data_IF_418491084251
#
_entry.id   IF_418491084251
#
_cell.length_a   1.000
_cell.length_b   1.000
_cell.length_c   1.000
_cell.angle_alpha   90.00
_cell.angle_beta   90.00
_cell.angle_gamma   90.00
#
_symmetry.space_group_name_H-M   'P 1'
#
loop_
_entity.id
_entity.type
_entity.pdbx_description
1 polymer ?
#
# COMPACT_ATOMS: atom_id res chain seq x y z
N UNK A 1 -8.15 45.92 -10.87
CA UNK A 1 -8.22 46.22 -9.75
C UNK A 1 -8.48 45.29 -8.67
N UNK A 2 -7.35 44.44 -8.00
CA UNK A 2 -7.59 43.33 -7.73
C UNK A 2 -7.58 43.93 -5.74
N UNK A 3 -8.95 44.55 -4.91
CA UNK A 3 -8.82 44.90 -3.87
C UNK A 3 -8.62 44.16 -2.76
N UNK A 4 -7.26 44.62 -1.62
CA UNK A 4 -7.57 44.96 -0.56
C UNK A 4 -7.82 43.96 0.65
N UNK A 5 -8.66 42.43 0.55
CA UNK A 5 -9.00 41.63 1.01
C UNK A 5 -7.75 39.92 0.79
N UNK A 6 -6.65 39.87 0.28
CA UNK A 6 -6.30 39.11 0.05
C UNK A 6 -5.48 38.06 1.00
N UNK A 7 -5.80 37.37 1.32
CA UNK A 7 -5.46 35.69 2.32
C UNK A 7 -4.72 35.41 1.74
N UNK A 8 -3.13 34.65 2.35
CA UNK A 8 -2.08 34.36 2.00
C UNK A 8 -2.36 32.65 1.60
N UNK A 9 -1.39 32.13 0.72
CA UNK A 9 -1.84 30.58 0.53
C UNK A 9 -1.93 29.65 1.76
N UNK A 10 -0.92 29.73 2.57
CA UNK A 10 -0.45 29.14 3.93
C UNK A 10 -2.09 29.84 4.74
N UNK A 11 -2.70 30.37 4.72
CA UNK A 11 -3.62 30.56 5.63
C UNK A 11 -5.05 29.92 5.13
N UNK A 12 -4.90 29.20 3.57
CA UNK A 12 -5.72 28.39 2.86
C UNK A 12 -5.14 27.00 3.21
N UNK A 13 -3.91 26.64 3.38
CA UNK A 13 -3.55 25.32 3.85
C UNK A 13 -3.71 25.08 5.52
N UNK A 14 -3.98 26.06 5.90
CA UNK A 14 -3.68 26.02 7.32
C UNK A 14 -5.12 25.49 7.79
N UNK A 15 -5.91 26.36 6.87
CA UNK A 15 -7.63 26.22 7.21
C UNK A 15 -8.05 25.02 6.65
N UNK A 16 -7.95 24.43 5.00
CA UNK A 16 -7.93 23.14 4.77
C UNK A 16 -7.53 21.94 5.68
N UNK A 17 -6.07 22.06 5.69
CA UNK A 17 -5.83 20.89 7.14
C UNK A 17 -6.51 20.67 8.60
N UNK A 18 -6.80 22.35 9.09
CA UNK A 18 -8.04 22.14 10.10
C UNK A 18 -8.86 21.17 9.89
N UNK A 19 -10.05 21.85 8.66
CA UNK A 19 -11.25 21.28 8.36
C UNK A 19 -11.56 19.65 8.12
N UNK A 20 -9.98 18.64 7.76
CA UNK A 20 -9.87 17.53 7.18
C UNK A 20 -9.27 17.23 7.89
N UNK A 21 -8.40 17.38 8.93
CA UNK A 21 -8.03 16.65 10.55
C UNK A 21 -9.12 16.53 11.60
N UNK A 22 -9.94 17.91 11.33
CA UNK A 22 -10.95 18.46 12.54
C UNK A 22 -9.92 18.70 14.17
N UNK A 23 -8.91 18.94 13.79
CA UNK A 23 -7.94 19.41 15.14
C UNK A 23 -6.76 20.25 14.87
N UNK A 24 -6.85 20.95 15.70
CA UNK A 24 -5.54 21.83 15.68
C UNK A 24 -3.91 21.20 15.77
N UNK A 25 -4.23 20.44 16.41
CA UNK A 25 -3.00 19.58 17.08
C UNK A 25 -2.53 18.21 16.03
N UNK A 26 -3.63 18.00 15.47
CA UNK A 26 -3.21 16.54 14.05
C UNK A 26 -2.81 17.91 13.00
N UNK A 27 -3.33 18.97 12.58
CA UNK A 27 -2.75 19.79 11.74
C UNK A 27 -1.55 20.14 11.84
N UNK A 28 -0.97 20.10 13.32
CA UNK A 28 0.75 20.70 13.64
C UNK A 28 1.49 19.76 12.88
N UNK A 29 0.71 18.51 13.05
CA UNK A 29 2.11 17.30 12.57
C UNK A 29 1.34 17.20 10.31
N UNK A 30 0.72 17.51 10.14
CA UNK A 30 0.19 17.41 9.07
C UNK A 30 1.64 18.71 8.07
N UNK A 31 1.31 19.74 8.67
CA UNK A 31 1.86 21.06 8.47
C UNK A 31 3.46 21.37 8.72
N UNK A 32 3.78 20.31 10.01
CA UNK A 32 4.73 21.18 10.17
C UNK A 32 5.04 22.37 11.08
N UNK A 33 4.05 23.17 11.68
CA UNK A 33 3.75 24.02 12.21
C UNK A 33 3.33 24.10 13.43
N UNK A 34 3.59 25.15 14.43
CA UNK A 34 3.24 25.28 15.44
C UNK A 34 2.03 25.28 15.94
N UNK A 35 1.08 24.81 16.53
CA UNK A 35 -0.61 25.08 17.04
C UNK A 35 -1.03 26.82 17.00
N UNK A 36 -0.33 27.69 17.57
CA UNK A 36 -0.10 28.86 17.53
C UNK A 36 -0.02 29.68 16.35
N UNK A 37 1.00 29.15 15.82
CA UNK A 37 0.86 29.79 14.68
C UNK A 37 -0.26 29.01 13.42
N UNK A 38 -0.92 27.99 13.23
CA UNK A 38 -2.21 27.18 12.77
C UNK A 38 -3.54 28.09 13.28
N UNK A 39 -3.25 28.63 14.33
CA UNK A 39 -4.40 28.87 15.08
C UNK A 39 -4.32 30.84 14.26
N UNK A 40 -3.27 31.19 14.64
CA UNK A 40 -3.49 32.84 14.42
C UNK A 40 -3.91 32.93 12.72
N UNK A 41 -3.25 31.68 11.59
CA UNK A 41 -3.17 31.70 9.94
C UNK A 41 -5.00 31.38 10.11
N UNK A 42 -5.38 30.98 10.60
CA UNK A 42 -7.23 30.15 10.25
C UNK A 42 -8.14 31.48 10.67
N UNK A 43 -6.89 32.18 12.06
CA UNK A 43 -8.01 33.89 12.32
C UNK A 43 -8.13 35.08 11.56
N UNK A 44 -6.52 34.87 11.13
CA UNK A 44 -6.35 35.50 9.84
C UNK A 44 -7.35 35.57 8.72
N UNK A 45 -7.06 34.31 8.26
CA UNK A 45 -8.29 33.97 6.80
C UNK A 45 -9.43 34.47 7.25
N UNK A 46 -10.13 33.82 8.51
CA UNK A 46 -11.54 34.74 9.12
C UNK A 46 -11.72 35.95 9.27
N UNK A 47 -10.85 36.94 9.81
CA UNK A 47 -11.08 38.18 9.60
C UNK A 47 -11.10 38.83 7.99
N UNK A 48 -10.05 37.89 7.30
CA UNK A 48 -10.15 38.69 5.80
C UNK A 48 -10.97 38.25 5.06
N UNK A 49 -11.52 37.33 5.18
CA UNK A 49 -13.17 36.94 4.84
C UNK A 49 -14.22 37.84 5.17
N UNK A 50 -14.21 38.03 6.78
CA UNK A 50 -15.11 38.63 7.34
C UNK A 50 -16.34 38.08 8.52
N UNK A 51 -16.10 36.58 8.47
CA UNK A 51 -17.10 36.07 9.09
C UNK A 51 -16.19 34.73 9.36
N UNK A 52 -16.23 34.05 10.37
CA UNK A 52 -15.89 32.74 11.01
C UNK A 52 -15.90 31.73 9.62
N UNK A 53 -15.58 31.26 9.55
CA UNK A 53 -15.65 29.45 9.15
C UNK A 53 -15.35 28.41 10.22
N UNK A 54 -15.16 28.37 11.15
CA UNK A 54 -15.11 26.89 12.00
C UNK A 54 -16.04 26.84 12.69
N UNK A 55 -16.56 26.46 14.07
CA UNK A 55 -17.27 25.99 14.56
C UNK A 55 -16.71 24.92 15.99
N UNK A 56 -16.36 25.26 17.07
CA UNK A 56 -15.66 24.02 17.83
C UNK A 56 -17.13 23.55 18.63
N UNK A 57 -17.07 22.20 18.27
CA UNK A 57 -17.97 21.33 19.01
C UNK A 57 -17.21 19.89 19.92
N UNK A 58 -17.23 20.58 20.84
CA UNK A 58 -16.86 19.47 22.28
C UNK A 58 -15.21 19.48 22.49
N UNK A 59 -14.60 18.10 21.51
CA UNK A 59 -13.69 18.19 20.89
C UNK A 59 -12.86 18.01 19.82
N UNK A 60 -13.84 18.66 18.52
CA UNK A 60 -13.98 18.57 17.48
C UNK A 60 -13.81 19.94 16.56
N UNK A 61 -13.15 20.27 15.52
CA UNK A 61 -13.19 21.67 14.74
C UNK A 61 -13.91 21.25 13.59
N UNK A 62 -14.97 21.75 13.52
CA UNK A 62 -15.80 21.41 12.19
C UNK A 62 -16.00 22.67 11.29
N UNK A 63 -16.22 22.82 9.92
CA UNK A 63 -16.62 23.93 9.14
C UNK A 63 -18.17 24.26 9.54
N UNK A 64 -18.56 25.53 9.48
CA UNK A 64 -19.72 25.91 9.47
C UNK A 64 -20.36 25.83 7.97
N UNK A 65 -21.24 26.51 7.74
CA UNK A 65 -22.30 26.62 6.10
C UNK A 65 -20.82 27.34 5.48
N UNK A 66 -20.58 28.50 5.96
CA UNK A 66 -19.93 29.06 5.31
C UNK A 66 -18.75 28.34 4.71
N UNK A 67 -17.84 28.13 6.51
CA UNK A 67 -17.08 27.28 5.84
C UNK A 67 -16.76 25.57 4.78
N UNK A 68 -18.32 25.27 4.72
CA UNK A 68 -18.46 24.25 3.68
C UNK A 68 -17.81 24.88 2.60
N UNK A 69 -18.68 25.90 2.19
CA UNK A 69 -18.71 26.15 0.84
C UNK A 69 -16.97 27.00 0.91
N UNK A 70 -16.57 27.85 1.50
CA UNK A 70 -14.80 28.11 1.13
C UNK A 70 -14.01 26.98 1.42
N UNK A 71 -14.21 25.93 1.96
CA UNK A 71 -13.38 24.63 2.05
C UNK A 71 -13.26 24.49 -0.01
N UNK A 72 -14.31 23.88 -0.20
CA UNK A 72 -14.41 23.40 -1.59
C UNK A 72 -13.78 24.63 -2.65
N UNK A 73 -13.60 25.59 -2.50
CA UNK A 73 -12.38 26.84 -2.88
C UNK A 73 -11.80 27.00 -2.60
N UNK A 74 -11.37 26.53 -1.82
CA UNK A 74 -9.36 26.49 -0.62
C UNK A 74 -8.94 25.53 -1.29
N UNK A 75 -9.53 24.12 -1.79
CA UNK A 75 -9.02 22.93 -1.84
C UNK A 75 -8.59 23.07 -3.53
N UNK A 76 -9.65 23.74 -4.32
CA UNK A 76 -9.61 24.24 -5.81
C UNK A 76 -8.58 25.01 -5.83
N UNK A 77 -8.47 26.68 -5.38
CA UNK A 77 -7.13 27.31 -5.15
C UNK A 77 -5.79 26.37 -5.01
N UNK A 78 -5.74 25.42 -4.31
CA UNK A 78 -4.75 24.85 -3.66
C UNK A 78 -3.84 24.15 -4.92
N UNK A 79 -5.12 23.05 -5.37
CA UNK A 79 -4.82 22.41 -6.51
C UNK A 79 -4.31 23.24 -7.63
N UNK A 80 -5.14 24.55 -8.08
CA UNK A 80 -4.36 25.80 -9.47
C UNK A 80 -3.21 25.81 -9.06
N UNK A 81 -2.87 26.46 -7.85
CA UNK A 81 -1.33 26.85 -7.60
C UNK A 81 -0.76 25.67 -7.65
N UNK A 82 -0.89 24.38 -7.31
CA UNK A 82 -0.48 23.49 -7.59
C UNK A 82 0.01 23.15 -8.95
N UNK A 83 -0.93 22.97 -9.97
CA UNK A 83 -1.00 22.47 -10.46
C UNK A 83 -0.09 23.66 -11.84
N UNK A 84 0.07 25.04 -11.64
CA UNK A 84 0.96 26.56 -12.11
C UNK A 84 2.25 26.35 -11.74
N UNK A 85 2.63 25.57 -10.65
CA UNK A 85 3.86 25.21 -10.39
C UNK A 85 4.27 23.75 -11.14
N UNK A 86 3.76 23.02 -11.75
CA UNK A 86 3.91 21.60 -11.91
C UNK A 86 4.05 22.08 -13.67
N UNK A 87 3.17 22.63 -14.41
CA UNK A 87 3.23 23.53 -15.77
C UNK A 87 4.71 24.26 -15.74
N UNK A 88 5.37 24.72 -14.95
CA UNK A 88 6.14 25.65 -14.84
C UNK A 88 7.77 24.11 -14.66
N UNK A 89 7.54 23.31 -13.86
CA UNK A 89 8.60 21.97 -14.01
C UNK A 89 8.18 20.97 -15.05
N UNK A 90 7.40 21.17 -15.87
CA UNK A 90 7.33 20.57 -17.29
C UNK A 90 7.65 20.88 -18.31
N UNK A 91 8.27 22.65 -18.37
CA UNK A 91 8.54 23.27 -19.27
C UNK A 91 10.37 22.86 -18.32
N UNK A 92 10.65 22.37 -17.85
CA UNK A 92 12.16 21.84 -17.75
C UNK A 92 12.11 21.00 -17.75
N UNK A 93 13.05 20.38 -19.41
CA UNK A 93 13.77 19.66 -20.39
C UNK A 93 13.89 18.51 -19.41
N UNK A 94 14.30 18.32 -18.32
CA UNK A 94 15.35 17.00 -17.45
C UNK A 94 13.89 16.80 -16.30
N UNK A 95 14.20 15.71 -15.64
CA UNK A 95 13.44 14.74 -14.87
C UNK A 95 14.26 15.18 -13.59
N UNK A 96 14.23 15.75 -12.61
CA UNK A 96 14.88 15.67 -11.83
C UNK A 96 14.70 15.99 -9.90
N UNK A 97 15.53 16.26 -8.85
CA UNK A 97 14.66 16.51 -7.64
C UNK A 97 14.63 15.06 -6.63
N UNK A 98 14.05 15.18 -5.53
CA UNK A 98 14.09 13.82 -4.99
C UNK A 98 12.84 13.09 -4.95
N UNK A 99 12.94 12.16 -5.49
CA UNK A 99 11.68 11.14 -5.67
C UNK A 99 11.61 9.83 -4.09
N UNK A 100 10.79 10.35 -3.09
CA UNK A 100 10.51 9.16 -2.26
C UNK A 100 9.76 7.72 -2.63
N UNK A 101 10.26 6.61 -2.30
CA UNK A 101 9.63 5.74 -2.54
C UNK A 101 9.03 4.66 -1.31
N UNK A 102 8.12 4.33 -1.28
CA UNK A 102 7.88 3.25 -0.32
C UNK A 102 7.36 1.98 -1.00
N UNK A 103 7.49 0.85 0.00
CA UNK A 103 6.94 -0.67 -0.79
C UNK A 103 6.85 -1.45 0.14
N UNK A 104 5.92 -2.52 -0.19
CA UNK A 104 5.92 -3.28 0.89
C UNK A 104 7.54 -4.33 1.10
N UNK A 105 7.33 -4.93 2.46
CA UNK A 105 8.75 -5.54 2.80
C UNK A 105 9.21 -6.57 1.61
N UNK A 106 8.24 -6.66 1.09
CA UNK A 106 8.55 -8.32 0.33
C UNK A 106 8.50 -7.58 -1.16
N UNK A 107 9.17 -6.75 -1.47
CA UNK A 107 9.40 -6.12 -2.66
C UNK A 107 10.70 -5.37 -2.73
N UNK A 108 11.52 -4.66 -1.72
CA UNK A 108 12.51 -3.98 -1.26
C UNK A 108 13.69 -5.29 -2.02
N UNK A 109 13.48 -6.33 -2.49
CA UNK A 109 14.89 -6.73 -2.54
C UNK A 109 14.97 -7.53 -3.79
N UNK A 110 15.76 -7.97 -5.33
CA UNK A 110 15.66 -8.03 -6.10
C UNK A 110 14.92 -6.80 -7.35
N UNK A 111 13.32 -7.39 -7.97
CA UNK A 111 13.13 -6.95 -8.81
C UNK A 111 12.56 -5.18 -8.91
N UNK A 112 12.21 -4.71 -7.49
CA UNK A 112 11.84 -3.28 -7.15
C UNK A 112 13.11 -2.82 -7.04
N UNK A 113 14.10 -3.08 -6.64
CA UNK A 113 15.79 -2.30 -6.74
C UNK A 113 16.20 -2.48 -7.56
N UNK A 114 15.97 -3.04 -8.65
CA UNK A 114 16.12 -3.60 -10.42
C UNK A 114 15.23 -2.35 -11.23
N UNK A 115 13.95 -2.02 -10.77
CA UNK A 115 13.45 -1.05 -11.71
C UNK A 115 13.99 0.20 -11.04
N UNK A 116 14.10 0.46 -9.61
CA UNK A 116 14.35 1.57 -9.30
C UNK A 116 15.98 1.92 -10.06
N UNK A 117 16.89 1.23 -9.92
CA UNK A 117 18.45 1.44 -10.28
C UNK A 117 17.67 1.30 -12.31
N UNK A 118 17.42 0.68 -12.79
CA UNK A 118 16.78 1.37 -14.76
C UNK A 118 16.23 2.73 -14.54
N UNK A 119 15.23 3.09 -13.63
CA UNK A 119 14.98 4.81 -13.81
C UNK A 119 16.45 5.31 -13.34
N UNK A 120 16.72 5.39 -12.56
CA UNK A 120 17.97 6.26 -12.27
C UNK A 120 18.98 6.25 -13.20
N UNK A 121 19.23 4.87 -14.25
CA UNK A 121 20.33 5.05 -15.06
C UNK A 121 19.69 5.71 -16.62
N UNK A 122 18.31 6.30 -16.28
CA UNK A 122 17.51 6.43 -17.07
C UNK A 122 17.69 8.22 -16.96
N UNK A 123 17.67 8.48 -15.64
CA UNK A 123 17.39 9.65 -14.83
C UNK A 123 18.54 10.16 -13.88
N UNK A 124 19.89 10.34 -14.55
CA UNK A 124 20.51 10.75 -13.46
C UNK A 124 20.59 12.08 -12.57
N UNK A 125 19.60 12.74 -12.90
CA UNK A 125 19.21 14.25 -12.06
C UNK A 125 18.32 13.87 -10.73
N UNK A 126 17.60 12.66 -10.97
CA UNK A 126 16.91 11.92 -9.61
C UNK A 126 17.90 11.22 -8.39
N UNK A 127 17.15 12.10 -7.08
CA UNK A 127 17.74 11.27 -6.27
C UNK A 127 16.74 10.19 -5.43
N UNK A 128 16.29 8.87 -5.08
CA UNK A 128 15.75 7.91 -4.82
C UNK A 128 16.00 7.84 -2.93
N UNK A 129 14.66 8.06 -2.42
CA UNK A 129 15.07 7.36 -1.28
C UNK A 129 13.83 6.50 -0.89
N UNK A 130 14.68 5.07 -0.73
CA UNK A 130 13.45 4.07 -0.64
C UNK A 130 13.00 3.62 0.79
N UNK A 131 11.92 3.59 1.26
CA UNK A 131 11.66 3.04 3.01
C UNK A 131 11.02 1.69 2.32
N UNK A 132 10.22 1.07 3.69
CA UNK A 132 9.85 -0.17 3.90
C UNK A 132 8.61 -0.13 4.37
N UNK A 133 7.82 -0.19 4.09
CA UNK A 133 6.48 -0.71 4.78
C UNK A 133 5.84 -1.81 5.50
N UNK A 134 4.89 -1.90 6.62
CA UNK A 134 4.55 -3.56 7.25
C UNK A 134 2.95 -2.93 7.47
N UNK A 135 2.55 -1.45 6.78
CA UNK A 135 1.29 -1.02 7.13
C UNK A 135 0.73 0.09 5.82
N UNK A 136 -0.04 -0.38 5.23
CA UNK A 136 -0.89 0.33 4.47
C UNK A 136 -0.76 1.77 4.75
N UNK A 137 0.29 2.91 4.20
CA UNK A 137 0.02 4.66 4.69
C UNK A 137 -0.94 5.29 4.33
N UNK A 138 -1.54 5.44 5.50
CA UNK A 138 -2.45 6.40 5.14
C UNK A 138 -2.20 7.30 4.15
N UNK A 139 -1.57 8.25 4.41
CA UNK A 139 -0.55 9.39 3.60
C UNK A 139 0.38 9.37 2.93
N UNK A 140 0.50 10.19 1.94
CA UNK A 140 1.93 10.16 0.97
C UNK A 140 1.56 11.74 0.66
N UNK A 141 3.12 12.71 0.99
CA UNK A 141 3.18 13.99 0.59
C UNK A 141 3.77 13.93 -0.75
N UNK A 142 4.41 13.19 -1.23
CA UNK A 142 5.34 13.13 -2.24
C UNK A 142 5.89 12.25 -2.93
N UNK A 143 4.97 11.02 -3.77
CA UNK A 143 5.57 10.15 -4.10
C UNK A 143 4.96 8.14 -4.29
N UNK A 144 5.16 7.48 -4.76
CA UNK A 144 4.33 6.47 -4.51
C UNK A 144 4.54 5.19 -3.69
N UNK A 145 3.92 4.26 -2.95
CA UNK A 145 3.85 3.30 -2.46
C UNK A 145 3.33 2.11 -3.69
N UNK A 146 4.48 1.09 -3.21
CA UNK A 146 4.34 -0.26 -3.90
C UNK A 146 3.75 -1.44 -2.95
N UNK A 147 2.73 -1.93 -3.04
CA UNK A 147 1.83 -2.84 -1.49
C UNK A 147 1.36 -4.02 -2.08
N UNK A 148 1.71 -5.08 -0.98
CA UNK A 148 1.69 -6.17 -1.64
C UNK A 148 0.11 -6.80 -0.45
N UNK A 149 -1.09 -7.18 -0.77
CA UNK A 149 -2.50 -7.26 -0.03
C UNK A 149 -3.21 -6.72 -0.17
N UNK A 150 -4.49 -6.37 0.90
CA UNK A 150 -5.71 -5.49 0.33
C UNK A 150 -5.26 -4.97 1.10
N UNK A 151 -5.79 -3.48 0.35
CA UNK A 151 -5.96 -1.79 0.93
C UNK A 151 -7.44 -1.83 1.47
N UNK A 152 -7.70 -1.22 2.88
CA UNK A 152 -8.90 -1.06 3.25
C UNK A 152 -9.45 0.24 3.62
N UNK A 153 -8.35 0.46 4.07
CA UNK A 153 -8.62 2.20 4.46
C UNK A 153 -7.51 2.53 3.77
N UNK A 154 -7.63 3.76 3.33
CA UNK A 154 -6.45 4.93 2.67
C UNK A 154 -7.52 6.01 2.31
N UNK A 155 -6.58 7.06 1.98
CA UNK A 155 -6.63 8.33 1.04
C UNK A 155 -6.10 8.51 0.30
N UNK A 156 -5.09 7.71 0.19
CA UNK A 156 -4.28 7.82 -1.46
C UNK A 156 -5.38 6.66 -2.46
N UNK A 157 -4.93 8.02 -3.70
CA UNK A 157 -5.38 6.46 -4.88
C UNK A 157 -4.98 5.37 -5.03
N UNK A 158 -5.42 4.53 -5.50
CA UNK A 158 -5.42 2.82 -5.68
C UNK A 158 -5.56 2.82 -7.56
N UNK A 159 -4.21 2.00 -7.36
CA UNK A 159 -4.13 1.08 -9.22
C UNK A 159 -3.51 0.22 -8.59
N UNK A 160 -4.27 -1.09 -9.77
CA UNK A 160 -3.51 -2.03 -9.37
C UNK A 160 -3.21 -2.86 -10.61
N UNK A 161 -2.02 -3.18 -9.88
CA UNK A 161 -0.74 -3.24 -11.04
C UNK A 161 -0.76 -5.09 -11.46
N UNK A 162 -1.50 -6.16 -10.06
CA UNK A 162 -1.48 -7.20 -10.69
C UNK A 162 -1.91 -8.01 -9.43
N UNK A 163 -1.61 -9.19 -9.76
CA UNK A 163 -2.11 -10.12 -8.13
C UNK A 163 -1.02 -11.38 -8.13
N UNK A 164 -0.32 -11.85 -6.94
CA UNK A 164 -0.06 -13.07 -6.63
C UNK A 164 -0.48 -13.82 -5.97
N UNK A 165 -0.72 -15.56 -6.63
CA UNK A 165 -1.29 -16.71 -5.94
C UNK A 165 0.11 -17.25 -5.05
N UNK A 166 -0.38 -17.81 -4.20
CA UNK A 166 0.29 -18.09 -2.97
C UNK A 166 0.12 -19.73 -3.29
N UNK A 167 1.44 -20.53 -2.81
CA UNK A 167 1.37 -21.89 -2.37
C UNK A 167 2.14 -21.98 -1.17
N UNK A 168 2.09 -23.55 -0.53
CA UNK A 168 2.51 -23.84 0.73
C UNK A 168 3.92 -24.51 -0.13
N UNK A 169 4.83 -23.83 0.69
CA UNK A 169 6.38 -24.75 0.42
C UNK A 169 7.05 -24.97 1.90
N UNK A 170 7.84 -25.56 1.97
CA UNK A 170 8.69 -26.36 2.96
C UNK A 170 9.84 -26.58 2.26
N UNK A 171 11.17 -26.92 3.00
CA UNK A 171 12.27 -27.45 2.52
C UNK A 171 12.49 -28.87 2.25
N UNK A 172 13.36 -29.44 1.39
CA UNK A 172 13.32 -30.62 1.08
C UNK A 172 13.93 -31.63 2.42
N UNK A 173 14.87 -30.93 2.87
CA UNK A 173 15.29 -31.43 4.89
C UNK A 173 14.09 -31.75 5.61
N UNK A 174 13.02 -30.75 5.56
CA UNK A 174 11.95 -30.97 5.76
C UNK A 174 11.15 -31.91 5.82
N UNK A 175 10.65 -31.73 4.32
CA UNK A 175 10.20 -33.31 4.16
C UNK A 175 10.94 -34.74 4.13
N UNK A 176 11.69 -34.52 4.20
CA UNK A 176 12.27 -35.96 4.62
C UNK A 176 12.15 -36.37 5.95
N UNK A 177 12.58 -35.17 6.80
CA UNK A 177 12.59 -35.73 8.40
C UNK A 177 10.43 -36.03 8.51
N UNK A 178 9.67 -35.57 7.79
CA UNK A 178 8.66 -34.84 8.59
C UNK A 178 7.30 -35.77 7.63
N UNK A 179 8.22 -35.74 6.64
CA UNK A 179 7.06 -36.39 5.26
C UNK A 179 6.14 -35.10 4.47
N UNK A 180 5.64 -35.60 3.42
CA UNK A 180 5.32 -34.58 2.18
C UNK A 180 3.70 -34.37 2.84
N UNK A 181 3.03 -33.36 3.07
CA UNK A 181 1.59 -33.44 3.03
C UNK A 181 0.66 -34.14 1.73
N UNK A 182 -0.11 -34.84 1.86
CA UNK A 182 -0.96 -35.53 0.27
C UNK A 182 -2.29 -35.02 0.73
N UNK A 183 -2.75 -34.62 1.69
CA UNK A 183 -3.73 -33.84 1.99
C UNK A 183 -4.30 -32.19 2.92
N UNK A 184 -4.53 -30.94 2.77
CA UNK A 184 -4.54 -30.00 3.46
C UNK A 184 -4.82 -30.59 4.98
N UNK A 185 -5.70 -31.56 5.28
CA UNK A 185 -5.85 -32.10 6.47
C UNK A 185 -4.61 -32.49 7.75
N UNK A 186 -3.70 -33.03 6.41
CA UNK A 186 -2.40 -33.36 7.41
C UNK A 186 -1.59 -32.30 7.70
N UNK A 187 -1.94 -31.09 7.12
CA UNK A 187 -0.94 -30.03 7.70
C UNK A 187 -0.90 -29.53 8.89
N UNK A 188 -1.86 -29.76 10.01
CA UNK A 188 -2.45 -29.53 11.24
C UNK A 188 -1.44 -30.24 11.91
N UNK A 189 -0.72 -31.40 11.38
CA UNK A 189 0.61 -32.21 12.09
C UNK A 189 1.77 -31.71 11.68
N UNK A 190 2.16 -30.36 10.85
CA UNK A 190 3.33 -30.14 10.62
C UNK A 190 3.79 -28.61 11.67
N UNK A 191 4.83 -28.63 11.42
CA UNK A 191 5.22 -27.06 12.11
C UNK A 191 4.69 -25.80 11.05
N UNK A 192 4.74 -24.49 11.41
CA UNK A 192 4.47 -23.87 10.36
C UNK A 192 5.09 -22.28 10.45
N UNK A 193 5.29 -21.77 9.51
CA UNK A 193 5.63 -20.78 9.55
C UNK A 193 5.56 -19.52 9.01
N UNK A 194 4.48 -18.51 9.74
CA UNK A 194 4.03 -17.71 9.40
C UNK A 194 4.03 -16.00 9.03
N UNK A 195 3.58 -15.41 8.81
CA UNK A 195 3.98 -14.09 8.50
C UNK A 195 2.90 -13.51 9.13
N UNK A 196 3.18 -12.38 10.30
CA UNK A 196 2.58 -11.43 10.85
C UNK A 196 1.98 -11.24 10.07
N UNK A 197 0.12 -11.37 10.03
CA UNK A 197 -0.69 -10.69 9.77
C UNK A 197 -1.22 -11.10 8.29
N UNK A 198 -0.37 -12.65 8.09
CA UNK A 198 -0.55 -13.29 6.65
C UNK A 198 -1.65 -14.03 6.76
N UNK A 199 -1.85 -14.82 7.96
CA UNK A 199 -3.02 -15.72 8.39
C UNK A 199 -4.04 -15.62 9.47
N UNK A 200 -4.51 -14.58 9.34
CA UNK A 200 -5.69 -13.84 9.58
C UNK A 200 -6.66 -15.12 10.22
N UNK A 201 -7.68 -15.48 11.23
CA UNK A 201 -8.60 -16.00 11.16
C UNK A 201 -9.67 -16.04 9.91
N UNK A 202 -9.50 -16.98 9.39
CA UNK A 202 -9.96 -17.76 8.06
C UNK A 202 -9.27 -17.63 6.59
N UNK A 203 -7.93 -18.30 6.89
CA UNK A 203 -7.18 -18.13 5.68
C UNK A 203 -7.96 -19.76 4.99
N UNK A 204 -8.45 -19.67 3.72
CA UNK A 204 -8.95 -20.93 2.90
C UNK A 204 -7.93 -20.88 1.71
N UNK A 205 -7.53 -22.07 2.29
CA UNK A 205 -6.68 -22.72 0.67
C UNK A 205 -8.26 -22.80 -0.43
N UNK A 206 -7.72 -23.30 -1.55
CA UNK A 206 -8.45 -23.39 -2.56
C UNK A 206 -8.33 -24.56 -3.50
N UNK A 207 -9.05 -25.24 -4.24
CA UNK A 207 -8.52 -26.51 -5.05
C UNK A 207 -10.05 -26.47 -6.31
N UNK A 208 -8.84 -26.73 -7.81
CA UNK A 208 -10.00 -25.91 -8.83
C UNK A 208 -11.43 -27.05 -8.92
N UNK A 209 -11.39 -28.38 -8.01
CA UNK A 209 -12.03 -29.18 -8.19
C UNK A 209 -12.70 -29.70 -6.90
N UNK A 210 -11.87 -29.48 -5.98
CA UNK A 210 -12.65 -30.26 -4.82
C UNK A 210 -12.77 -29.19 -4.05
N UNK A 211 -13.06 -28.02 -4.60
CA UNK A 211 -13.29 -26.87 -3.63
C UNK A 211 -12.78 -25.48 -2.77
N UNK A 212 -12.77 -25.63 -1.50
CA UNK A 212 -12.23 -24.74 -0.11
C UNK A 212 -11.96 -25.35 0.74
N UNK A 213 -10.55 -25.44 1.44
CA UNK A 213 -10.72 -26.23 2.72
C UNK A 213 -10.00 -24.81 3.93
N UNK A 214 -10.65 -24.74 4.55
CA UNK A 214 -10.37 -23.57 6.04
C UNK A 214 -9.20 -24.03 6.92
N UNK A 215 -7.71 -23.66 6.56
CA UNK A 215 -6.98 -23.50 7.21
C UNK A 215 -7.03 -22.94 9.03
N UNK A 216 -7.02 -23.93 9.47
CA UNK A 216 -6.65 -24.10 10.82
C UNK A 216 -5.31 -23.69 11.03
N UNK A 217 -5.10 -22.62 11.96
CA UNK A 217 -3.31 -22.57 12.13
C UNK A 217 -2.86 -23.21 13.38
N UNK A 218 -1.68 -23.97 12.88
CA UNK A 218 -0.85 -25.18 13.47
C UNK A 218 -0.95 -24.58 14.57
N UNK A 219 -1.30 -24.96 16.23
CA UNK A 219 -0.61 -24.86 17.16
C UNK A 219 1.16 -24.49 17.60
N UNK A 220 1.69 -25.25 16.49
CA UNK A 220 3.41 -25.18 16.46
C UNK A 220 4.06 -24.04 15.67
N UNK A 221 3.91 -22.73 15.38
CA UNK A 221 3.73 -21.54 14.70
C UNK A 221 4.74 -20.99 14.94
N UNK A 222 5.97 -20.68 14.00
CA UNK A 222 6.92 -19.87 14.23
C UNK A 222 6.16 -18.32 13.37
N UNK A 223 6.31 -17.53 13.96
CA UNK A 223 5.40 -15.75 13.34
C UNK A 223 7.01 -15.20 12.96
N UNK A 224 6.76 -14.57 11.87
CA UNK A 224 8.39 -13.19 11.17
C UNK A 224 7.33 -12.38 10.99
N UNK A 225 7.79 -10.76 10.79
CA UNK A 225 7.28 -10.07 10.48
C UNK A 225 7.84 -9.33 8.88
N UNK A 226 8.66 -10.49 8.41
CA UNK A 226 9.66 -10.31 7.32
C UNK A 226 9.14 -11.19 6.62
N UNK A 227 8.98 -11.29 5.11
CA UNK A 227 9.06 -12.11 4.04
C UNK A 227 10.31 -12.90 4.07
N UNK A 228 11.54 -12.42 3.89
CA UNK A 228 12.93 -12.94 3.58
C UNK A 228 13.22 -13.81 4.86
N UNK A 229 12.64 -13.35 6.27
CA UNK A 229 13.02 -14.40 7.57
C UNK A 229 11.79 -15.36 7.57
N UNK A 230 10.65 -15.26 7.19
CA UNK A 230 9.83 -16.80 6.50
C UNK A 230 10.61 -17.19 5.31
N UNK A 231 10.87 -17.26 4.61
CA UNK A 231 11.83 -17.96 3.85
C UNK A 231 13.10 -18.37 4.34
N UNK A 232 13.68 -17.55 5.03
CA UNK A 232 15.02 -18.37 6.07
C UNK A 232 14.83 -19.29 6.75
N UNK A 233 13.59 -19.06 7.56
CA UNK A 233 13.21 -19.68 8.21
C UNK A 233 12.87 -21.52 7.98
N UNK A 234 11.59 -21.38 6.53
CA UNK A 234 11.46 -22.35 5.80
C UNK A 234 13.01 -23.17 5.35
N UNK A 235 13.23 -22.40 4.45
CA UNK A 235 14.95 -23.07 4.30
C UNK A 235 15.46 -23.89 5.05
N UNK A 236 15.53 -23.45 6.16
CA UNK A 236 16.60 -23.99 7.31
C UNK A 236 15.54 -25.22 7.81
N UNK A 237 14.28 -25.73 7.33
CA UNK A 237 13.61 -26.65 8.37
C UNK A 237 12.37 -26.67 9.04
N UNK A 238 12.26 -25.07 9.75
CA UNK A 238 11.70 -24.79 10.59
C UNK A 238 10.34 -25.23 10.68
N UNK A 239 9.61 -25.28 9.40
CA UNK A 239 8.34 -25.77 8.71
C UNK A 239 8.18 -25.59 7.25
N UNK A 240 6.56 -25.51 7.06
CA UNK A 240 5.94 -24.84 6.08
C UNK A 240 5.46 -23.71 6.12
N UNK A 241 5.21 -23.17 5.33
CA UNK A 241 4.62 -21.71 4.69
C UNK A 241 3.74 -21.57 3.74
N UNK A 242 3.44 -20.77 3.35
CA UNK A 242 2.47 -19.50 2.71
C UNK A 242 3.41 -18.94 1.92
N UNK A 243 3.99 -19.11 0.59
CA UNK A 243 5.21 -18.03 -0.24
C UNK A 243 4.05 -17.50 -1.44
N UNK A 244 4.25 -16.56 -1.63
CA UNK A 244 3.80 -16.33 -2.95
C UNK A 244 4.59 -16.67 -4.09
N UNK A 245 3.84 -17.20 -5.22
CA UNK A 245 4.65 -18.37 -6.04
C UNK A 245 6.15 -17.11 -6.75
N UNK A 246 5.48 -16.06 -7.30
CA UNK A 246 6.59 -15.12 -7.52
C UNK A 246 7.46 -14.80 -6.79
N UNK A 247 7.58 -14.89 -5.47
CA UNK A 247 8.59 -14.66 -4.39
C UNK A 247 9.40 -16.26 -4.70
N UNK A 248 8.59 -17.22 -4.36
CA UNK A 248 9.44 -18.66 -3.82
C UNK A 248 10.25 -18.93 -5.61
N UNK A 249 9.63 -18.73 -6.61
CA UNK A 249 10.64 -18.77 -7.90
C UNK A 249 11.85 -17.79 -8.07
N UNK A 250 11.69 -16.46 -7.74
CA UNK A 250 12.90 -15.72 -7.95
C UNK A 250 14.03 -16.27 -6.62
N UNK A 251 13.62 -16.88 -5.28
CA UNK A 251 14.10 -16.92 -4.35
C UNK A 251 14.94 -18.73 -4.75
N UNK A 252 14.31 -19.38 -5.42
CA UNK A 252 14.90 -20.52 -6.07
C UNK A 252 15.64 -20.07 -7.47
N UNK A 253 15.60 -19.39 -7.98
CA UNK A 253 16.39 -18.52 -8.65
C UNK A 253 18.31 -18.20 -8.27
N UNK A 254 18.00 -17.66 -6.77
CA UNK A 254 19.00 -17.44 -6.35
C UNK A 254 19.79 -18.75 -5.28
N UNK A 255 18.79 -19.20 -5.25
CA UNK A 255 19.21 -20.46 -4.06
C UNK A 255 18.20 -21.83 -4.83
N UNK A 256 19.13 -22.48 -5.53
CA UNK A 256 18.63 -23.98 -6.13
C UNK A 256 17.98 -24.73 -4.58
N UNK A 257 17.16 -25.44 -5.24
CA UNK A 257 16.98 -26.59 -4.16
C UNK A 257 16.25 -26.21 -2.50
N UNK A 258 16.13 -24.66 -2.20
CA UNK A 258 15.79 -24.19 -1.06
C UNK A 258 14.39 -24.47 -0.83
N UNK A 259 13.21 -24.27 -1.58
CA UNK A 259 12.18 -24.59 -1.49
C UNK A 259 11.49 -26.05 -2.09
N UNK A 260 10.55 -26.77 -2.06
CA UNK A 260 9.71 -27.73 -2.52
C UNK A 260 8.00 -27.20 -2.18
N UNK A 261 7.55 -27.09 -3.63
CA UNK A 261 6.37 -26.83 -3.41
C UNK A 261 5.33 -27.98 -2.71
N UNK A 262 4.16 -28.16 -1.79
CA UNK A 262 3.62 -29.13 -1.48
C UNK A 262 2.22 -28.81 -1.75
N UNK A 263 1.31 -29.88 -1.73
CA UNK A 263 0.00 -29.43 -2.39
C UNK A 263 -0.31 -28.66 -3.61
N UNK A 264 0.17 -28.85 -4.49
CA UNK A 264 0.58 -28.11 -5.99
C UNK A 264 -0.99 -27.29 -6.18
N UNK A 265 -1.83 -28.38 -6.44
CA UNK A 265 -3.43 -27.99 -6.69
C UNK A 265 -4.26 -26.79 -5.23
N UNK A 266 -3.54 -27.19 -4.15
CA UNK A 266 -4.24 -25.97 -3.80
C UNK A 266 -3.35 -24.84 -3.34
N UNK A 267 -4.26 -23.44 -3.44
CA UNK A 267 -3.72 -22.30 -3.52
C UNK A 267 -4.26 -21.45 -2.05
N UNK A 268 -3.37 -21.19 -1.56
CA UNK A 268 -3.73 -19.84 -0.93
C UNK A 268 -4.31 -18.79 -1.25
N UNK A 269 -4.44 -17.83 -0.84
CA UNK A 269 -5.13 -16.35 -1.15
C UNK A 269 -4.32 -15.54 -2.14
N UNK A 270 -5.23 -14.70 -3.14
CA UNK A 270 -4.32 -13.96 -3.91
C UNK A 270 -4.48 -12.82 -3.35
N UNK A 271 -2.94 -12.30 -3.49
CA UNK A 271 -2.42 -11.00 -2.81
C UNK A 271 -2.39 -9.72 -3.96
N UNK A 272 -3.40 -9.13 -3.68
CA UNK A 272 -3.18 -8.04 -4.94
C UNK A 272 -2.25 -6.97 -4.84
N UNK A 273 -1.49 -6.70 -6.19
CA UNK A 273 -0.22 -5.69 -6.13
C UNK A 273 -1.07 -4.65 -6.39
N UNK A 274 -0.62 -3.08 -5.82
CA UNK A 274 -1.20 -2.16 -5.46
C UNK A 274 -0.14 -1.32 -5.54
N UNK A 275 -0.66 0.10 -6.59
CA UNK A 275 0.40 1.17 -6.72
C UNK A 275 -0.61 2.45 -5.66
N UNK A 276 0.19 2.80 -4.78
CA UNK A 276 -0.54 3.60 -3.81
C UNK A 276 0.05 5.13 -4.30
N UNK A 277 -0.90 6.30 -4.75
CA UNK A 277 -0.37 7.59 -4.33
C UNK A 277 -1.45 8.49 -4.23
N UNK A 278 -0.91 9.59 -3.85
CA UNK A 278 -1.67 11.17 -3.79
C UNK A 278 -3.20 11.19 -4.25
N UNK A 279 -3.69 12.18 -4.19
CA UNK A 279 -5.03 12.73 -5.35
C UNK A 279 -3.52 14.10 -5.33
N UNK A 280 -4.58 14.51 -6.62
CA UNK A 280 -4.36 16.09 -7.45
C UNK A 280 -3.02 15.27 -8.42
N UNK A 281 -2.51 16.64 -8.39
CA UNK A 281 -1.15 16.29 -9.69
C UNK A 281 0.12 16.26 -8.67
N UNK A 282 0.96 15.07 -9.55
CA UNK A 282 1.72 14.33 -9.45
C UNK A 282 3.01 15.27 -10.12
N UNK A 283 4.35 15.42 -9.08
CA UNK A 283 5.22 15.74 -9.60
C UNK A 283 5.97 14.97 -11.00
N UNK A 284 6.49 15.65 -11.88
CA UNK A 284 7.04 14.85 -13.20
C UNK A 284 7.84 13.92 -13.06
N UNK A 285 8.88 13.83 -11.69
CA UNK A 285 9.76 12.60 -11.64
C UNK A 285 8.59 11.77 -10.88
N UNK A 286 7.75 11.57 -10.65
CA UNK A 286 6.75 10.87 -9.83
C UNK A 286 5.97 10.56 -10.77
N UNK A 287 5.75 10.62 -11.68
CA UNK A 287 4.90 10.69 -13.27
C UNK A 287 6.22 9.72 -14.30
N UNK A 288 6.88 10.14 -14.11
CA UNK A 288 7.89 9.52 -15.28
C UNK A 288 8.60 8.07 -14.37
N UNK A 289 8.51 7.89 -12.94
CA UNK A 289 8.79 6.25 -12.27
C UNK A 289 7.75 5.86 -12.39
N UNK A 290 6.38 6.15 -12.34
CA UNK A 290 5.04 5.45 -12.64
C UNK A 290 5.06 4.79 -13.80
N UNK A 291 5.41 5.54 -15.06
CA UNK A 291 5.50 5.64 -16.08
C UNK A 291 6.36 4.38 -16.31
N UNK A 292 7.56 3.90 -16.05
CA UNK A 292 8.86 3.07 -15.76
C UNK A 292 8.37 1.85 -15.19
N UNK A 293 7.56 2.27 -13.69
CA UNK A 293 7.01 0.92 -12.69
C UNK A 293 6.15 0.15 -13.90
N UNK A 294 5.05 0.66 -14.10
CA UNK A 294 4.21 -0.23 -15.33
C UNK A 294 5.07 -0.91 -16.36
N UNK A 295 6.09 -0.54 -17.05
CA UNK A 295 6.16 -0.68 -17.60
C UNK A 295 7.13 -2.22 -17.73
N UNK A 296 7.95 -1.77 -16.60
CA UNK A 296 8.42 -3.53 -15.86
C UNK A 296 7.69 -4.17 -14.69
N UNK A 297 6.07 -4.25 -14.72
CA UNK A 297 5.67 -4.94 -14.15
C UNK A 297 5.59 -6.41 -14.75
N UNK A 298 6.10 -7.64 -14.16
CA UNK A 298 5.71 -8.83 -14.45
C UNK A 298 4.60 -9.58 -15.09
N UNK A 299 4.78 -10.04 -16.24
CA UNK A 299 3.87 -10.58 -17.45
C UNK A 299 2.71 -11.45 -16.18
N UNK A 300 3.67 -12.18 -15.29
CA UNK A 300 3.19 -13.13 -14.32
C UNK A 300 2.02 -12.75 -13.30
N UNK A 301 2.49 -11.61 -12.85
CA UNK A 301 1.25 -10.76 -11.88
C UNK A 301 -0.06 -10.50 -12.85
N UNK A 302 -0.20 -10.19 -14.37
CA UNK A 302 -1.20 -9.82 -14.85
C UNK A 302 -2.10 -11.20 -15.32
N UNK A 303 -1.32 -12.28 -15.46
CA UNK A 303 -1.66 -13.81 -15.80
C UNK A 303 -2.93 -13.53 -14.45
N UNK A 304 -2.53 -13.60 -13.42
CA UNK A 304 -3.34 -13.79 -12.22
C UNK A 304 -4.98 -12.99 -12.36
N UNK A 305 -4.81 -11.83 -13.07
CA UNK A 305 -6.08 -10.98 -12.92
C UNK A 305 -6.82 -11.54 -13.91
N UNK A 306 -6.12 -12.36 -15.33
CA UNK A 306 -7.12 -12.88 -16.20
C UNK A 306 -8.06 -14.59 -15.52
N UNK A 307 -7.69 -14.58 -14.62
CA UNK A 307 -8.55 -15.67 -13.79
C UNK A 307 -9.80 -14.71 -13.08
N UNK A 308 -11.00 -15.14 -13.64
CA UNK A 308 -12.57 -14.29 -12.54
C UNK A 308 -12.31 -14.54 -11.47
N UNK A 309 -12.60 -13.99 -10.56
CA UNK A 309 -13.00 -14.30 -9.36
C UNK A 309 -13.60 -16.03 -8.89
N UNK A 310 -13.61 -16.59 -8.38
CA UNK A 310 -14.35 -18.08 -8.26
C UNK A 310 -15.25 -17.14 -6.69
N UNK A 311 -16.63 -16.41 -7.59
CA UNK A 311 -17.61 -15.54 -6.21
C UNK A 311 -18.25 -16.90 -5.70
N UNK A 312 -18.34 -17.11 -4.10
CA UNK A 312 -18.64 -18.23 -3.49
C UNK A 312 -20.45 -17.98 -3.52
N UNK A 313 -20.86 -19.14 -4.33
CA UNK A 313 -22.28 -19.11 -4.63
C UNK A 313 -22.80 -19.01 -2.57
N UNK A 314 -23.82 -18.41 -2.72
CA UNK A 314 -24.40 -17.85 -1.67
C UNK A 314 -24.93 -19.20 -1.28
N UNK A 315 -24.85 -19.90 -0.61
CA UNK A 315 -26.34 -21.18 0.16
C UNK A 315 -27.27 -20.59 0.36
N UNK A 316 -27.89 -20.53 -0.53
CA UNK A 316 -29.65 -20.32 0.02
C UNK A 316 -30.39 -21.23 0.77
N UNK A 317 -29.79 -21.23 2.10
CA UNK A 317 -30.56 -22.01 2.96
C UNK A 317 -31.96 -21.88 2.85
N UNK A 318 -32.76 -22.72 2.13
CA UNK A 318 -33.87 -23.24 2.34
C UNK A 318 -34.39 -23.73 3.98
N UNK A 319 -35.21 -22.63 4.26
CA UNK A 319 -35.53 -23.28 5.51
C UNK A 319 -37.12 -23.69 5.19
N UNK A 320 -37.14 -25.04 5.41
CA UNK A 320 -38.50 -25.56 4.90
C UNK A 320 -38.99 -25.80 6.42
N UNK A 321 -40.07 -25.43 6.51
CA UNK A 321 -41.44 -25.75 7.59
C UNK A 321 -41.07 -26.84 8.30
#
# INVERSE_FOLDING_TARGET
>A
MWNEKMYDLSELEAFVSVVRTGSLTASTRDLGLPKSTLSRKVRQLEQAVGQPLLLRQSRRIVPNEAGRVFYRYSVEILELVSQGREALDELKEDVSGTLELRCHEAFVRGWFSGVVRSFLEQHGDVRVAIGTQQTVPGELEDGVCLWLGEVRETTLRQEHLGSLSQGIYGSPDYFERYGVPASPGELDGHQWVDLLGGAGPGLVLRHPKLGTYPLAMPVRTFTVDQSCVQGDAIAAGRGLGLIPHWLAERRLEAHPGQFRLCLPEWRGPVLPVTLLYPHGHLPRRVRAFMAHLRANVPDEWLRELAKPPVVPETGTHHAGT
#
